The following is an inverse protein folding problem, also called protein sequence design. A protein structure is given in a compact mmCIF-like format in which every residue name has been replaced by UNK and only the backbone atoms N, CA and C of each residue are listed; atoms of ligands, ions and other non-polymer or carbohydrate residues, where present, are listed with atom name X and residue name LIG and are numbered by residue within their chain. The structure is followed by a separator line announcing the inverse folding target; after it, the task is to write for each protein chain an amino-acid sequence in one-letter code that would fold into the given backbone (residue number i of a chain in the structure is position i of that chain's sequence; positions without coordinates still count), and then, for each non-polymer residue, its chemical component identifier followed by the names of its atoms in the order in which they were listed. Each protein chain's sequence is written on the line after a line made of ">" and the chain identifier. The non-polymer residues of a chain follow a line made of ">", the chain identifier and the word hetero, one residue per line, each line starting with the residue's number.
data_IF_691229941630
#
_entry.id   IF_691229941630
#
_cell.length_a   1.000
_cell.length_b   1.000
_cell.length_c   1.000
_cell.angle_alpha   90.00
_cell.angle_beta   90.00
_cell.angle_gamma   90.00
#
_symmetry.space_group_name_H-M   'P 1'
#
loop_
_entity.id
_entity.type
_entity.pdbx_description
1 polymer ?
#
# COMPACT_ATOMS: atom_id res chain seq x y z
N UNK A 1 -2.58 -7.63 14.97
CA UNK A 1 -1.26 -7.26 14.93
C UNK A 1 -0.87 -6.02 14.46
N UNK A 2 -0.25 -5.13 15.42
CA UNK A 2 0.40 -3.51 14.77
C UNK A 2 1.54 -3.86 14.54
N UNK A 3 2.49 -3.33 12.84
CA UNK A 3 3.52 -3.22 12.51
C UNK A 3 3.90 -2.45 13.19
N UNK A 4 5.39 -2.83 13.77
CA UNK A 4 6.14 -2.02 14.36
C UNK A 4 6.74 -1.08 13.67
N UNK A 5 7.42 -1.31 12.31
CA UNK A 5 7.35 0.01 11.04
C UNK A 5 6.68 1.07 11.25
N UNK A 6 4.98 0.85 10.68
CA UNK A 6 4.01 1.83 10.57
C UNK A 6 3.57 2.07 11.81
N UNK A 7 3.94 2.06 12.99
CA UNK A 7 3.54 2.47 14.35
C UNK A 7 4.96 3.71 14.60
N UNK A 8 6.30 2.90 13.81
CA UNK A 8 7.60 3.87 14.23
C UNK A 8 7.43 5.08 13.44
N UNK A 9 7.03 5.10 12.29
CA UNK A 9 6.49 6.21 11.10
C UNK A 9 5.85 7.33 11.73
N UNK A 10 4.87 6.41 11.96
CA UNK A 10 3.42 7.42 12.52
C UNK A 10 3.84 8.18 13.60
N UNK A 11 4.53 7.61 15.05
CA UNK A 11 5.03 8.31 15.66
C UNK A 11 6.08 9.31 15.62
N UNK A 12 7.23 8.88 14.71
CA UNK A 12 7.31 10.47 13.92
C UNK A 12 7.30 11.27 12.95
N UNK A 13 5.37 11.57 13.09
CA UNK A 13 5.16 12.36 12.36
C UNK A 13 4.29 12.27 10.85
N UNK A 14 5.21 11.15 10.12
CA UNK A 14 5.48 10.91 9.24
C UNK A 14 3.70 10.39 8.68
N UNK A 15 3.45 10.93 7.71
CA UNK A 15 1.74 10.78 7.21
C UNK A 15 2.29 8.97 6.32
N UNK A 16 1.52 7.70 7.19
CA UNK A 16 2.05 6.66 6.66
C UNK A 16 0.61 5.95 6.44
N UNK A 17 0.66 5.33 5.65
CA UNK A 17 -1.03 4.29 5.12
C UNK A 17 -0.46 2.95 4.78
N UNK A 18 -1.13 1.96 5.11
CA UNK A 18 -1.07 0.40 5.10
C UNK A 18 -2.22 -0.27 4.98
N UNK A 19 -2.14 -1.06 3.80
CA UNK A 19 -3.39 -1.93 3.36
C UNK A 19 -2.94 -3.72 3.27
N UNK A 20 -2.98 -4.71 4.26
CA UNK A 20 -2.51 -5.71 4.23
C UNK A 20 -3.44 -6.74 3.13
N UNK A 21 -2.54 -7.58 2.88
CA UNK A 21 -3.65 -8.44 1.90
C UNK A 21 -3.12 -9.66 2.29
N UNK A 22 -4.06 -10.46 2.79
CA UNK A 22 -3.95 -11.67 3.86
C UNK A 22 -4.12 -12.43 3.26
N UNK A 23 -2.82 -13.25 3.34
CA UNK A 23 -2.75 -15.01 1.87
C UNK A 23 -2.34 -14.81 0.96
N UNK A 24 -1.63 -13.74 0.56
CA UNK A 24 -0.46 -13.45 -0.50
C UNK A 24 0.54 -13.71 -0.40
N UNK A 25 1.18 -13.93 -1.19
CA UNK A 25 2.57 -14.58 -0.90
C UNK A 25 3.15 -13.37 -1.50
N UNK A 26 4.73 -13.47 -1.20
CA UNK A 26 5.81 -12.35 -1.56
C UNK A 26 5.76 -12.22 -3.07
N UNK A 27 5.93 -11.70 -4.11
CA UNK A 27 5.68 -10.87 -5.52
C UNK A 27 4.26 -11.36 -5.94
N UNK A 28 3.51 -11.11 -5.01
CA UNK A 28 1.88 -10.99 -5.63
C UNK A 28 1.56 -10.08 -6.56
N UNK A 29 2.15 -8.64 -6.12
CA UNK A 29 2.07 -8.05 -6.58
C UNK A 29 2.19 -7.36 -8.45
N UNK A 30 2.98 -8.17 -9.00
CA UNK A 30 2.99 -8.50 -10.29
C UNK A 30 1.97 -8.99 -11.12
N UNK A 31 1.31 -9.78 -10.28
CA UNK A 31 -0.25 -11.02 -11.13
C UNK A 31 -1.20 -10.05 -11.08
N UNK A 32 -1.15 -9.15 -11.91
CA UNK A 32 -2.32 -8.48 -11.81
C UNK A 32 -3.54 -8.81 -12.36
N UNK A 33 -3.22 -9.61 -13.54
CA UNK A 33 -3.86 -10.42 -15.08
C UNK A 33 -4.75 -11.86 -14.48
N UNK A 34 -4.20 -12.23 -13.31
CA UNK A 34 -4.42 -13.34 -12.81
C UNK A 34 -4.95 -13.64 -11.08
N UNK A 35 -4.46 -12.34 -10.10
CA UNK A 35 -4.47 -12.61 -9.04
C UNK A 35 -5.21 -11.03 -8.57
N UNK A 36 -6.59 -11.64 -8.17
CA UNK A 36 -7.35 -10.15 -8.03
C UNK A 36 -6.56 -9.44 -6.95
N UNK A 37 -6.04 -9.81 -5.75
CA UNK A 37 -5.47 -9.09 -4.61
C UNK A 37 -4.39 -8.24 -5.02
N UNK A 38 -3.78 -8.72 -6.15
CA UNK A 38 -2.67 -8.40 -6.93
C UNK A 38 -3.14 -6.57 -8.11
N UNK A 39 -4.40 -7.25 -8.44
CA UNK A 39 -5.22 -5.43 -8.99
C UNK A 39 -5.55 -5.11 -8.35
N UNK A 40 -5.99 -5.28 -7.20
CA UNK A 40 -6.71 -4.03 -6.13
C UNK A 40 -5.42 -3.62 -5.30
N UNK A 41 -4.33 -3.88 -5.18
CA UNK A 41 -3.02 -3.58 -4.52
C UNK A 41 -2.26 -2.61 -5.32
N UNK A 42 -2.49 -3.00 -6.66
CA UNK A 42 -1.96 -1.93 -7.66
C UNK A 42 -2.59 -0.74 -8.11
N UNK A 43 -4.14 -1.43 -8.08
CA UNK A 43 -5.40 -0.19 -7.56
C UNK A 43 -5.23 1.04 -6.28
N UNK A 44 -5.16 0.17 -5.52
CA UNK A 44 -4.66 1.03 -4.09
C UNK A 44 -3.41 1.79 -4.22
N UNK A 45 -1.98 1.49 -4.41
CA UNK A 45 -1.21 2.01 -4.53
C UNK A 45 -1.24 3.40 -5.30
N UNK A 46 -1.73 2.94 -6.71
CA UNK A 46 -1.87 4.27 -8.06
C UNK A 46 -2.97 5.59 -7.71
N UNK A 47 -4.16 4.86 -6.90
CA UNK A 47 -4.59 5.68 -6.34
C UNK A 47 -3.93 6.64 -5.35
N UNK A 48 -3.51 6.34 -4.28
CA UNK A 48 -2.42 7.17 -3.76
C UNK A 48 -1.55 8.00 -3.57
N UNK A 49 -0.72 7.47 -4.98
CA UNK A 49 0.42 7.83 -5.58
C UNK A 49 0.00 9.26 -6.18
N UNK A 50 -1.23 9.01 -6.68
CA UNK A 50 -2.08 10.13 -7.50
C UNK A 50 -2.48 11.49 -6.20
N UNK A 51 -3.02 10.37 -5.45
CA UNK A 51 -3.33 11.84 -4.27
C UNK A 51 -2.13 12.45 -4.29
N UNK A 52 -0.58 11.77 -3.45
CA UNK A 52 0.73 12.48 -2.89
C UNK A 52 0.69 13.21 -4.22
N UNK A 53 0.83 12.88 -5.59
CA UNK A 53 0.90 13.92 -6.35
C UNK A 53 0.41 15.28 -6.85
N UNK A 54 -1.10 15.02 -6.67
CA UNK A 54 -1.78 15.73 -7.24
C UNK A 54 -2.05 16.94 -6.15
N UNK A 55 -1.48 16.95 -5.56
CA UNK A 55 -1.33 17.64 -3.95
C UNK A 55 -0.24 18.73 -4.09
N UNK A 56 0.80 18.62 -5.00
CA UNK A 56 2.03 19.56 -5.25
C UNK A 56 1.56 20.80 -5.82
N UNK A 57 1.11 21.40 -5.37
CA UNK A 57 0.92 23.21 -5.40
C UNK A 57 0.48 23.66 -4.44
#
# INVERSE_FOLDING_TARGET
>A
MRFAADAALKNAGVRTERKNFEGATHEFFGMGAVVKDAKEAQAYAGRRLKQAFGKGG
#
